data_IF_120667924883
#
_entry.id   IF_120667924883
#
_cell.length_a   1.000
_cell.length_b   1.000
_cell.length_c   1.000
_cell.angle_alpha   90.00
_cell.angle_beta   90.00
_cell.angle_gamma   90.00
#
_symmetry.space_group_name_H-M   'P 1'
#
loop_
_entity.id
_entity.type
_entity.pdbx_description
1 polymer ?
#
# COMPACT_ATOMS: atom_id res chain seq x y z
N UNK A 1 -8.74 15.35 -8.09
CA UNK A 1 -8.21 16.09 -7.13
C UNK A 1 -6.86 15.89 -7.27
N UNK A 2 -6.20 16.65 -6.31
CA UNK A 2 -4.44 16.90 -6.55
C UNK A 2 -4.09 15.61 -5.88
N UNK A 3 -2.95 14.97 -6.02
CA UNK A 3 -1.86 13.89 -6.01
C UNK A 3 -2.39 13.92 -4.06
N UNK A 4 -1.96 15.42 -3.43
CA UNK A 4 -1.65 15.40 -1.88
C UNK A 4 -3.54 15.40 -1.46
N UNK A 5 -4.09 15.89 -1.76
CA UNK A 5 -5.93 15.71 -1.78
C UNK A 5 -5.74 14.20 -2.41
N UNK A 6 -5.76 13.34 -3.09
CA UNK A 6 -6.17 11.81 -3.02
C UNK A 6 -5.22 11.26 -2.11
N UNK A 7 -4.68 11.56 -1.27
CA UNK A 7 -3.55 11.45 -0.50
C UNK A 7 -4.18 11.28 0.97
N UNK A 8 -4.41 12.42 0.81
CA UNK A 8 -5.17 12.83 2.08
C UNK A 8 -6.39 12.25 2.75
N UNK A 9 -6.85 12.08 1.60
CA UNK A 9 -8.67 11.69 1.41
C UNK A 9 -7.95 10.02 1.35
N UNK A 10 -7.48 9.31 1.18
CA UNK A 10 -6.72 7.91 1.64
C UNK A 10 -6.51 7.66 2.57
N UNK A 11 -5.28 8.36 3.34
CA UNK A 11 -5.84 8.24 5.22
C UNK A 11 -6.63 8.42 5.60
N UNK A 12 -7.66 9.55 5.32
CA UNK A 12 -8.68 9.48 6.20
C UNK A 12 -9.42 7.97 5.86
N UNK A 13 -9.76 7.52 4.77
CA UNK A 13 -10.36 6.14 4.78
C UNK A 13 -9.66 5.53 5.40
N UNK A 14 -8.17 5.06 5.64
CA UNK A 14 -7.50 4.36 6.80
C UNK A 14 -8.09 4.49 8.42
N UNK A 15 -8.58 5.59 8.69
CA UNK A 15 -8.59 6.43 10.07
C UNK A 15 -10.10 5.47 10.18
N UNK A 16 -10.94 5.90 9.27
CA UNK A 16 -12.57 5.30 9.48
C UNK A 16 -12.56 3.93 9.47
N UNK A 17 -11.83 2.81 9.15
CA UNK A 17 -11.63 1.53 9.43
C UNK A 17 -10.67 1.00 9.61
N UNK A 18 -9.74 1.50 10.41
CA UNK A 18 -9.17 0.98 11.80
C UNK A 18 -9.26 -0.12 12.80
N UNK A 19 -8.77 -0.85 12.81
CA UNK A 19 -8.74 -1.87 13.61
C UNK A 19 -7.28 -1.86 14.99
N UNK A 20 -7.30 -0.91 15.53
CA UNK A 20 -6.74 -1.08 16.77
C UNK A 20 -6.38 -3.06 17.12
N UNK A 21 -7.26 -3.47 17.46
CA UNK A 21 -7.23 -4.82 18.14
C UNK A 21 -6.07 -5.57 16.85
N UNK A 22 -6.47 -5.32 15.84
CA UNK A 22 -5.67 -5.98 14.92
C UNK A 22 -4.35 -5.81 14.56
N UNK A 23 -4.13 -4.79 14.90
CA UNK A 23 -2.59 -4.03 14.47
C UNK A 23 -2.18 -4.45 15.93
N UNK A 24 -2.27 -4.68 17.01
CA UNK A 24 -2.05 -4.61 18.13
C UNK A 24 -1.67 -5.79 18.12
N UNK A 25 -2.68 -6.85 17.78
CA UNK A 25 -2.14 -8.61 17.38
C UNK A 25 -1.31 -8.58 16.73
N UNK A 26 -0.92 -7.90 15.64
CA UNK A 26 0.30 -8.10 14.46
C UNK A 26 1.80 -7.70 15.40
N UNK A 27 1.41 -6.25 15.57
CA UNK A 27 2.44 -6.04 16.35
C UNK A 27 3.13 -7.56 17.29
N UNK A 28 2.51 -7.45 18.38
CA UNK A 28 2.98 -8.69 19.20
C UNK A 28 3.34 -9.95 18.78
N UNK A 29 2.92 -10.31 17.12
CA UNK A 29 3.06 -11.31 16.55
C UNK A 29 4.67 -10.94 15.27
N UNK A 30 5.39 -9.67 15.71
CA UNK A 30 6.35 -9.65 15.17
C UNK A 30 6.39 -8.56 13.87
N UNK A 31 5.05 -7.92 13.30
CA UNK A 31 5.21 -7.33 12.44
C UNK A 31 4.90 -5.54 12.61
N UNK A 32 6.42 -5.40 13.21
CA UNK A 32 6.36 -4.17 13.25
C UNK A 32 6.51 -3.42 12.67
N UNK A 33 5.53 -2.91 12.01
CA UNK A 33 5.48 -1.76 11.21
C UNK A 33 5.42 -0.30 11.93
N UNK A 34 6.53 0.85 11.31
CA UNK A 34 5.96 2.36 12.21
C UNK A 34 4.71 2.50 12.37
N UNK A 35 3.57 2.40 11.01
CA UNK A 35 2.15 2.08 11.55
C UNK A 35 1.38 1.20 10.98
N UNK A 36 0.66 0.85 11.51
CA UNK A 36 -0.31 -0.23 11.28
C UNK A 36 -1.78 0.42 11.26
N UNK A 37 -2.64 0.26 10.50
CA UNK A 37 -4.02 0.49 10.54
C UNK A 37 -4.44 -0.78 10.99
N UNK A 38 -4.33 -1.65 11.10
CA UNK A 38 -4.85 -3.13 11.18
C UNK A 38 -6.16 -3.29 9.97
N UNK A 39 -5.85 -2.61 9.01
CA UNK A 39 -7.02 -2.77 8.02
C UNK A 39 -6.82 -4.20 7.21
N UNK A 40 -8.33 -5.06 7.17
CA UNK A 40 -8.23 -6.43 6.29
C UNK A 40 -8.00 -6.26 4.64
N UNK A 41 -7.52 -6.87 3.98
CA UNK A 41 -7.07 -7.07 2.61
C UNK A 41 -8.64 -6.89 2.07
N UNK A 42 -9.94 -6.84 2.01
CA UNK A 42 -10.84 -6.99 1.53
C UNK A 42 -11.46 -5.67 1.48
N UNK A 43 -11.21 -4.97 2.95
CA UNK A 43 -11.53 -3.45 2.91
C UNK A 43 -10.28 -2.78 2.18
N UNK A 44 -9.28 -2.98 2.16
CA UNK A 44 -7.74 -2.25 1.38
C UNK A 44 -8.53 -2.23 -0.20
N UNK A 45 -9.04 -3.24 -0.55
CA UNK A 45 -9.41 -3.44 -2.35
C UNK A 45 -10.67 -2.62 -2.67
N UNK A 46 -11.42 -2.48 -1.71
CA UNK A 46 -12.76 -1.41 -1.99
C UNK A 46 -12.31 -0.21 -1.48
N UNK A 47 -11.26 0.40 -1.08
CA UNK A 47 -10.56 1.35 -0.84
C UNK A 47 -10.16 1.99 -1.83
N UNK A 48 -9.21 0.84 -2.26
CA UNK A 48 -8.19 1.16 -3.55
C UNK A 48 -9.42 1.30 -4.87
N UNK A 49 -10.34 0.45 -4.56
CA UNK A 49 -11.24 0.81 -6.11
C UNK A 49 -12.23 2.23 -6.28
N UNK A 50 -12.27 2.83 -5.16
CA UNK A 50 -12.42 4.22 -5.18
C UNK A 50 -11.54 5.09 -6.28
N UNK A 51 -10.49 4.75 -6.55
CA UNK A 51 -9.33 5.74 -6.99
C UNK A 51 -8.74 5.51 -8.25
N UNK A 52 -8.53 5.66 -9.58
CA UNK A 52 -7.94 5.18 -10.52
C UNK A 52 -6.71 5.22 -10.15
N UNK A 53 -5.92 4.37 -10.74
CA UNK A 53 -4.62 3.92 -10.66
C UNK A 53 -3.89 5.14 -11.14
N UNK A 54 -2.49 6.09 -10.59
CA UNK A 54 -2.06 6.77 -10.58
C UNK A 54 -0.42 6.58 -10.32
N UNK A 55 0.42 6.68 -10.90
CA UNK A 55 2.00 6.56 -10.96
C UNK A 55 2.38 7.86 -9.32
N UNK A 56 1.95 9.08 -9.70
CA UNK A 56 2.66 10.04 -8.84
C UNK A 56 1.94 9.18 -6.68
N UNK A 57 0.71 9.01 -7.10
CA UNK A 57 0.16 8.58 -5.88
C UNK A 57 0.69 7.66 -5.22
N UNK A 58 0.66 6.52 -6.53
CA UNK A 58 1.12 5.20 -5.59
C UNK A 58 2.85 5.16 -5.23
N UNK A 59 3.59 6.11 -5.97
CA UNK A 59 4.81 6.68 -5.65
C UNK A 59 5.31 7.12 -3.97
N UNK A 60 4.11 7.80 -3.76
CA UNK A 60 4.31 8.89 -2.68
C UNK A 60 3.12 7.82 -1.81
N UNK A 61 2.28 7.00 -1.65
CA UNK A 61 2.10 6.18 -0.77
C UNK A 61 3.11 5.08 -0.89
N UNK A 62 4.10 4.35 -1.58
CA UNK A 62 5.26 3.66 -1.34
C UNK A 62 6.20 4.93 -0.40
N UNK A 63 6.10 6.15 -0.40
CA UNK A 63 7.24 6.41 0.41
C UNK A 63 6.64 6.37 1.82
N UNK A 64 5.75 6.48 2.47
CA UNK A 64 4.84 6.31 3.77
C UNK A 64 5.38 5.15 4.33
N UNK A 65 6.42 5.34 5.40
CA UNK A 65 6.33 4.36 6.47
C UNK A 65 4.90 3.86 7.29
N UNK A 66 4.15 3.61 6.40
CA UNK A 66 2.39 2.80 7.18
C UNK A 66 2.10 1.81 6.20
N UNK A 67 1.64 0.37 6.56
CA UNK A 67 1.77 -0.78 5.94
C UNK A 67 0.15 -0.57 4.76
N UNK A 68 -0.82 0.20 5.67
CA UNK A 68 -1.83 -0.04 4.35
C UNK A 68 -1.19 0.62 3.15
N UNK A 69 -0.51 1.97 3.08
CA UNK A 69 0.00 3.16 2.31
C UNK A 69 1.11 1.92 1.18
N UNK A 70 1.73 1.46 1.96
CA UNK A 70 2.45 0.08 0.92
C UNK A 70 1.62 -0.73 0.32
N UNK A 71 0.37 -1.21 0.67
CA UNK A 71 -0.13 -1.99 0.21
C UNK A 71 -1.19 -1.60 -0.92
N UNK A 72 -1.99 -0.58 -0.53
CA UNK A 72 -2.65 0.40 -2.14
C UNK A 72 -1.76 1.23 -3.07
N UNK A 73 -0.49 1.12 -2.55
CA UNK A 73 0.48 1.91 -3.87
C UNK A 73 0.78 0.91 -4.69
N UNK A 74 1.04 -0.56 -4.55
CA UNK A 74 1.24 -1.82 -5.61
C UNK A 74 -0.87 -1.84 -6.06
N UNK A 75 -1.52 -1.59 -5.78
CA UNK A 75 -2.85 -1.67 -6.20
C UNK A 75 -3.25 -0.81 -7.00
N UNK A 76 -3.07 0.56 -6.44
CA UNK A 76 -2.73 1.68 -7.82
C UNK A 76 -1.57 2.14 -8.30
N UNK A 77 -0.44 1.64 -8.87
CA UNK A 77 0.47 1.92 -9.64
C UNK A 77 0.01 1.27 -10.98
N UNK A 78 0.28 2.02 -12.05
CA UNK A 78 -0.34 1.80 -13.48
C UNK A 78 0.76 1.24 -13.27
N UNK A 79 1.12 -0.21 -14.01
CA UNK A 79 1.51 -1.08 -14.76
C UNK A 79 2.80 -0.61 -15.95
N UNK A 80 2.27 0.55 -16.78
CA UNK A 80 3.13 1.15 -17.86
C UNK A 80 3.89 2.15 -17.81
N UNK A 81 3.81 2.36 -16.35
CA UNK A 81 4.94 3.47 -15.55
C UNK A 81 5.58 2.95 -14.74
N UNK A 82 5.37 1.72 -14.32
CA UNK A 82 6.48 0.57 -13.55
C UNK A 82 7.22 0.16 -13.69
N UNK A 83 8.62 1.08 -14.05
CA UNK A 83 9.83 0.59 -14.42
C UNK A 83 10.91 -0.08 -13.77
N UNK A 84 11.49 -1.76 -14.32
CA UNK A 84 12.79 -2.27 -13.80
C UNK A 84 12.96 -1.43 -12.42
N UNK A 85 13.87 -0.33 -12.79
CA UNK A 85 14.76 0.78 -11.80
C UNK A 85 13.81 1.26 -10.52
N UNK A 86 12.28 0.99 -10.53
CA UNK A 86 11.27 1.31 -9.52
C UNK A 86 11.16 -0.19 -8.96
N UNK A 87 11.47 -0.93 -9.67
CA UNK A 87 10.43 -2.26 -8.87
C UNK A 87 12.04 -2.88 -8.16
N UNK A 88 12.90 -2.04 -8.21
CA UNK A 88 14.22 -3.19 -7.67
C UNK A 88 14.34 -1.79 -6.42
N UNK A 89 13.63 -0.74 -6.21
CA UNK A 89 13.95 0.14 -5.18
C UNK A 89 12.52 -0.33 -4.61
N UNK A 90 11.69 -0.66 -4.78
CA UNK A 90 10.67 -1.14 -4.12
C UNK A 90 10.79 -2.32 -3.50
N UNK A 91 11.68 -3.52 -4.04
CA UNK A 91 12.19 -4.45 -3.15
C UNK A 91 13.16 -4.59 -2.52
N UNK A 92 14.01 -3.93 -2.57
CA UNK A 92 14.88 -3.29 -1.54
C UNK A 92 14.08 -2.62 0.07
N UNK A 93 13.14 -2.22 -0.41
CA UNK A 93 12.69 -1.43 0.91
C UNK A 93 11.54 -2.53 1.85
N UNK A 94 11.18 -3.47 0.63
CA UNK A 94 10.00 -4.65 1.63
C UNK A 94 10.75 -5.43 2.89
N UNK A 95 10.28 -4.75 3.83
CA UNK A 95 10.71 -5.74 4.90
C UNK A 95 9.89 -7.01 5.64
N UNK A 96 8.34 -6.98 4.93
CA UNK A 96 7.76 -8.05 5.56
C UNK A 96 6.95 -8.98 4.03
N UNK A 97 7.50 -10.09 4.06
CA UNK A 97 6.91 -10.79 3.08
C UNK A 97 5.36 -10.64 2.89
N UNK A 98 4.39 -9.98 3.39
CA UNK A 98 3.08 -9.76 2.61
C UNK A 98 3.20 -8.50 2.11
N UNK A 99 3.74 -7.22 2.38
CA UNK A 99 3.93 -6.62 0.97
C UNK A 99 4.28 -7.21 -0.37
N UNK A 100 5.62 -7.91 -0.60
CA UNK A 100 6.18 -8.74 -1.52
C UNK A 100 5.50 -9.64 -2.08
N UNK A 101 4.61 -10.23 -1.32
CA UNK A 101 3.21 -11.12 -1.97
C UNK A 101 2.28 -10.24 -2.77
N UNK A 102 1.86 -9.46 -1.62
CA UNK A 102 0.43 -8.61 -2.30
C UNK A 102 0.69 -7.74 -3.35
N UNK A 103 2.24 -7.28 -3.80
CA UNK A 103 3.20 -6.25 -4.61
C UNK A 103 2.96 -7.68 -5.72
N UNK A 104 3.81 -8.35 -6.15
CA UNK A 104 3.43 -9.88 -6.41
C UNK A 104 1.81 -9.93 -7.47
N UNK A 105 0.91 -9.86 -6.75
CA UNK A 105 -0.59 -9.83 -7.01
C UNK A 105 -1.21 -9.00 -7.85
N UNK A 106 -0.83 -7.80 -7.35
CA UNK A 106 -1.57 -6.85 -7.58
C UNK A 106 -0.38 -6.04 -8.90
N UNK A 107 0.49 -6.18 -9.23
CA UNK A 107 1.57 -5.26 -9.55
C UNK A 107 2.80 -6.34 -11.00
N UNK A 108 3.37 -7.07 -10.35
CA UNK A 108 4.35 -7.62 -11.02
C UNK A 108 4.02 -8.49 -11.63
N UNK A 109 2.88 -9.74 -11.06
CA UNK A 109 2.46 -10.05 -12.19
C UNK A 109 2.24 -9.92 -13.49
N UNK A 110 2.15 -8.85 -13.79
CA UNK A 110 1.37 -7.89 -14.78
C UNK A 110 2.72 -7.48 -15.37
N UNK A 111 3.65 -7.33 -14.92
CA UNK A 111 5.29 -6.78 -15.54
C UNK A 111 5.61 -7.69 -16.87
N UNK A 112 6.28 -7.10 -18.11
CA UNK A 112 6.34 -8.41 -19.00
C UNK A 112 7.76 -8.94 -18.75
#
# INVERSE_FOLDING_TARGET
MDVRETIKDIKGQFRLFMNGVVSQSMREKGLDYKLNFGIELPRLKEIAARYEKNHEVAQALWKENIRECKILAGMLQPVETFYPEIADIWVEDMRYPEIAELTCMSLFQYLP
#
